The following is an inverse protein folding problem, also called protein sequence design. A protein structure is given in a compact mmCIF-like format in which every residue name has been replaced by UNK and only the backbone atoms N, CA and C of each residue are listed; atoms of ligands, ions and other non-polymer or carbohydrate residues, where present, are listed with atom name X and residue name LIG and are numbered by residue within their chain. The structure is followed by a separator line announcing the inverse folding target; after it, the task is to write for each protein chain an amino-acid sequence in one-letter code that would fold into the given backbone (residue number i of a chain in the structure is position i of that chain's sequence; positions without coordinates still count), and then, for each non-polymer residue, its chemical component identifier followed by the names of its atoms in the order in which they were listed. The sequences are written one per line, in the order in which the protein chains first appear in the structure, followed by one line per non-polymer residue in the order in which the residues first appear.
data_IF_787940208659
#
_entry.id   IF_787940208659
#
_cell.length_a   1.000
_cell.length_b   1.000
_cell.length_c   1.000
_cell.angle_alpha   90.00
_cell.angle_beta   90.00
_cell.angle_gamma   90.00
#
_symmetry.space_group_name_H-M   'P 1'
#
loop_
_entity.id
_entity.type
_entity.pdbx_description
1 polymer ?
#
# COMPACT_ATOMS: atom_id res chain seq x y z
N UNK A 1 -0.92 -6.70 -9.96
CA UNK A 1 -0.30 -6.14 -9.80
C UNK A 1 1.28 -5.76 -9.70
N UNK A 2 1.71 -5.33 -11.16
CA UNK A 2 3.55 -6.13 -11.22
C UNK A 2 3.99 -4.24 -11.03
N UNK A 3 4.75 -3.56 -9.64
CA UNK A 3 5.33 -3.05 -9.40
C UNK A 3 6.27 -2.91 -9.75
N UNK A 4 7.00 -3.42 -11.13
CA UNK A 4 8.20 -3.17 -11.64
C UNK A 4 7.85 -3.26 -13.29
N UNK A 5 6.41 -2.69 -13.35
CA UNK A 5 6.15 -2.69 -15.29
C UNK A 5 6.82 -1.21 -15.70
N UNK A 6 7.13 -0.83 -16.46
CA UNK A 6 7.93 0.41 -16.73
C UNK A 6 7.32 1.39 -16.11
N UNK A 7 5.50 1.61 -17.03
CA UNK A 7 4.71 2.49 -16.62
C UNK A 7 5.05 2.39 -14.82
N UNK A 8 4.52 1.60 -13.75
CA UNK A 8 4.59 1.98 -12.65
C UNK A 8 6.28 2.32 -11.82
N UNK A 9 6.99 1.98 -12.37
CA UNK A 9 8.65 2.52 -12.20
C UNK A 9 8.48 3.50 -12.47
N UNK A 10 8.20 4.39 -13.90
CA UNK A 10 7.97 5.60 -14.07
C UNK A 10 7.39 6.70 -13.28
N UNK A 11 6.11 6.58 -13.14
CA UNK A 11 5.46 6.82 -11.90
C UNK A 11 5.92 7.11 -10.20
N UNK A 12 6.13 5.87 -9.93
CA UNK A 12 6.95 6.20 -8.62
C UNK A 12 8.12 6.92 -8.51
N UNK A 13 9.38 6.58 -9.91
CA UNK A 13 10.02 7.58 -9.75
C UNK A 13 9.63 9.54 -9.86
N UNK A 14 8.48 9.56 -10.63
CA UNK A 14 7.66 10.51 -10.41
C UNK A 14 7.33 11.31 -9.14
N UNK A 15 6.67 10.53 -8.54
CA UNK A 15 5.92 10.45 -6.66
C UNK A 15 7.95 10.79 -6.02
N UNK A 16 8.57 10.14 -6.23
CA UNK A 16 9.96 10.65 -5.49
C UNK A 16 10.17 12.02 -5.81
N UNK A 17 10.41 12.16 -7.16
CA UNK A 17 10.72 13.51 -7.55
C UNK A 17 9.87 14.40 -6.91
N UNK A 18 8.69 14.21 -6.57
CA UNK A 18 8.40 15.75 -5.83
C UNK A 18 8.37 15.44 -4.68
N UNK A 19 9.29 14.68 -4.17
CA UNK A 19 9.91 14.79 -2.53
C UNK A 19 9.36 13.64 -1.91
N UNK A 20 8.36 12.86 -1.85
CA UNK A 20 7.51 12.00 -1.10
C UNK A 20 9.14 10.69 -1.27
N UNK A 21 8.75 10.06 0.39
CA UNK A 21 9.25 8.72 0.24
C UNK A 21 8.57 7.18 0.29
N UNK A 22 9.58 6.51 -0.66
CA UNK A 22 9.05 5.75 -1.69
C UNK A 22 9.13 4.19 -0.24
N UNK A 23 7.79 3.79 -0.09
CA UNK A 23 7.96 2.30 1.04
C UNK A 23 7.81 0.99 0.60
N UNK A 24 8.18 -0.15 1.08
CA UNK A 24 8.05 -1.42 0.37
C UNK A 24 6.84 -2.04 1.26
N UNK A 25 5.54 -1.92 0.83
CA UNK A 25 4.20 -2.48 1.29
C UNK A 25 4.41 -4.46 0.83
N UNK A 26 4.76 -5.14 2.12
CA UNK A 26 5.52 -6.52 2.15
C UNK A 26 3.79 -7.18 2.90
N UNK A 27 3.95 -7.96 1.92
CA UNK A 27 2.93 -9.31 2.53
C UNK A 27 3.20 -10.76 3.28
N UNK A 28 3.33 -10.24 4.74
CA UNK A 28 3.93 -11.12 5.77
C UNK A 28 2.85 -12.45 5.80
N UNK A 29 2.00 -13.12 5.46
CA UNK A 29 1.05 -14.19 5.46
C UNK A 29 2.03 -15.30 4.45
N UNK A 30 2.85 -14.68 3.30
CA UNK A 30 3.64 -15.81 2.49
C UNK A 30 4.78 -16.40 3.39
N UNK A 31 5.23 -15.89 4.35
CA UNK A 31 6.42 -15.90 5.21
C UNK A 31 6.85 -16.73 6.44
N UNK A 32 7.20 -17.15 6.46
CA UNK A 32 8.39 -17.87 7.33
C UNK A 32 9.16 -16.99 8.39
N UNK A 33 8.94 -16.58 9.82
CA UNK A 33 9.31 -15.86 10.65
C UNK A 33 10.73 -15.48 10.63
N UNK A 34 11.31 -16.60 10.55
CA UNK A 34 12.80 -16.68 11.12
C UNK A 34 13.49 -16.02 9.17
N UNK A 35 12.86 -16.14 8.21
CA UNK A 35 13.18 -15.67 6.81
C UNK A 35 13.06 -14.44 6.80
N UNK A 36 11.80 -13.42 7.42
CA UNK A 36 10.97 -12.83 7.00
C UNK A 36 12.30 -11.39 6.96
N UNK A 37 13.03 -11.05 7.61
CA UNK A 37 14.31 -10.31 7.73
C UNK A 37 14.75 -10.25 6.13
N UNK A 38 14.95 -11.19 5.77
CA UNK A 38 15.67 -11.45 4.29
C UNK A 38 15.17 -11.03 3.20
N UNK A 39 13.62 -11.82 3.43
CA UNK A 39 12.51 -11.53 2.41
C UNK A 39 12.28 -9.62 2.01
N UNK A 40 12.72 -9.34 3.73
CA UNK A 40 12.28 -7.45 3.40
C UNK A 40 13.73 -7.19 2.70
N UNK A 41 14.68 -7.43 3.18
CA UNK A 41 15.84 -6.47 2.47
C UNK A 41 15.90 -7.29 1.16
N UNK A 42 15.81 -8.38 1.02
CA UNK A 42 15.94 -8.36 -0.72
C UNK A 42 14.61 -7.75 -1.64
N UNK A 43 14.02 -7.88 -1.14
CA UNK A 43 12.46 -6.89 -1.57
C UNK A 43 12.77 -5.37 -1.59
N UNK A 44 13.33 -4.97 -0.81
CA UNK A 44 14.04 -3.55 -0.92
C UNK A 44 15.06 -3.43 -2.07
N UNK A 45 16.03 -4.15 -1.44
CA UNK A 45 16.94 -4.14 -2.66
C UNK A 45 16.86 -4.30 -4.34
N UNK A 46 15.47 -5.04 -4.34
CA UNK A 46 15.36 -5.61 -5.54
C UNK A 46 14.75 -3.70 -6.61
N UNK A 47 13.21 -3.24 -5.31
CA UNK A 47 13.24 -2.39 -5.62
C UNK A 47 14.14 -1.16 -5.90
N UNK A 48 14.64 -0.96 -4.97
CA UNK A 48 15.85 0.41 -5.21
C UNK A 48 16.64 -0.04 -6.52
N UNK A 49 17.14 -0.87 -7.08
CA UNK A 49 17.33 -2.03 -8.28
C UNK A 49 16.54 -1.05 -9.32
N UNK A 50 15.45 -1.59 -9.55
CA UNK A 50 14.96 -0.81 -10.36
C UNK A 50 14.43 0.74 -10.26
N UNK A 51 13.80 1.00 -8.88
CA UNK A 51 13.16 2.47 -8.68
C UNK A 51 14.76 3.57 -8.82
N UNK A 52 15.99 2.88 -9.08
CA UNK A 52 17.46 3.43 -9.04
C UNK A 52 17.45 5.29 -8.20
N UNK A 53 16.49 4.72 -6.42
CA UNK A 53 16.77 5.27 -5.14
C UNK A 53 16.52 4.43 -4.21
N UNK A 54 16.87 5.20 -2.93
CA UNK A 54 16.41 4.33 -1.74
C UNK A 54 15.46 4.36 -1.20
N UNK A 55 15.32 2.84 -1.06
CA UNK A 55 13.59 2.88 -0.35
C UNK A 55 13.78 2.24 1.56
N UNK A 56 13.85 3.37 2.20
CA UNK A 56 14.20 3.59 3.60
C UNK A 56 13.49 2.70 4.86
N UNK A 57 12.03 2.67 4.13
CA UNK A 57 11.02 2.40 4.97
C UNK A 57 10.18 1.01 4.50
N UNK A 58 9.27 0.22 5.19
CA UNK A 58 8.51 -0.87 5.10
C UNK A 58 7.09 -1.04 6.56
N UNK A 59 6.05 -1.67 5.17
CA UNK A 59 5.02 -1.87 6.61
C UNK A 59 4.70 -3.02 5.46
N UNK A 60 3.50 -3.41 6.50
CA UNK A 60 3.02 -5.02 6.35
C UNK A 60 1.58 -4.95 5.51
N UNK A 61 1.46 -5.61 4.86
CA UNK A 61 -0.15 -5.96 3.89
C UNK A 61 -0.78 -6.87 4.76
N UNK A 62 -2.12 -6.81 4.86
CA UNK A 62 -3.14 -8.24 5.59
C UNK A 62 -2.49 -8.48 6.62
N UNK A 63 -2.50 -7.80 7.79
CA UNK A 63 -1.69 -7.41 9.33
C UNK A 63 -2.84 -8.38 9.97
N UNK A 64 -4.44 -7.99 9.36
CA UNK A 64 -5.71 -8.51 9.93
C UNK A 64 -5.74 -10.50 10.31
N UNK A 65 -5.03 -11.15 8.98
CA UNK A 65 -4.22 -12.25 9.10
C UNK A 65 -4.11 -13.01 9.88
N UNK A 66 -3.16 -12.33 10.09
CA UNK A 66 -1.43 -12.50 11.05
C UNK A 66 -1.63 -11.01 12.01
N UNK A 67 -2.39 -11.10 12.89
CA UNK A 67 -2.05 -9.76 13.95
C UNK A 67 -0.78 -9.46 14.82
N UNK A 68 -0.25 -10.35 15.25
CA UNK A 68 0.74 -10.70 16.06
C UNK A 68 1.99 -10.36 14.93
N UNK A 69 2.02 -10.24 13.78
CA UNK A 69 3.26 -9.54 12.85
C UNK A 69 3.28 -8.14 13.64
N UNK A 70 2.13 -6.94 13.83
CA UNK A 70 2.35 -6.06 14.19
C UNK A 70 3.08 -6.03 15.54
N UNK A 71 2.90 -6.91 16.76
CA UNK A 71 3.11 -6.81 17.64
C UNK A 71 4.98 -7.50 17.81
N UNK A 72 5.24 -8.11 16.74
CA UNK A 72 6.67 -8.72 16.55
C UNK A 72 7.57 -7.31 15.80
N UNK A 73 8.25 -7.40 16.88
CA UNK A 73 9.09 -6.25 16.18
C UNK A 73 10.28 -6.65 15.31
N UNK A 74 9.94 -6.80 13.61
CA UNK A 74 10.77 -7.30 13.04
C UNK A 74 11.41 -5.85 12.62
N UNK A 75 12.77 -5.90 12.78
CA UNK A 75 14.04 -5.19 12.43
C UNK A 75 15.06 -5.19 11.21
N UNK A 76 14.79 -4.36 10.58
CA UNK A 76 15.50 -4.69 8.95
C UNK A 76 16.50 -3.44 9.47
N UNK A 77 17.93 -3.75 9.51
CA UNK A 77 18.75 -3.03 9.89
C UNK A 77 18.75 -2.03 8.73
N UNK A 78 18.96 -0.60 9.25
CA UNK A 78 18.84 0.88 8.56
C UNK A 78 17.65 1.31 7.76
N UNK A 79 16.48 0.18 8.12
CA UNK A 79 15.04 0.43 7.63
C UNK A 79 13.61 0.64 8.80
N UNK A 80 13.44 1.22 8.29
CA UNK A 80 12.03 2.12 9.14
C UNK A 80 10.52 1.10 9.07
N UNK A 81 10.49 0.38 9.77
CA UNK A 81 9.09 -0.38 10.18
C UNK A 81 7.52 0.45 10.45
N UNK A 82 6.91 0.67 9.89
CA UNK A 82 6.00 1.81 9.87
C UNK A 82 4.96 2.03 10.86
N UNK A 83 5.25 0.19 11.06
CA UNK A 83 4.36 -0.10 12.25
C UNK A 83 5.37 -0.49 13.74
N UNK A 84 6.25 0.14 13.47
CA UNK A 84 7.17 0.17 15.06
C UNK A 84 6.77 0.45 16.05
N UNK A 85 6.53 -0.05 17.21
CA UNK A 85 5.73 0.81 18.42
C UNK A 85 6.35 2.02 18.89
N UNK A 86 7.54 2.70 18.57
CA UNK A 86 7.95 3.91 18.63
C UNK A 86 7.13 4.76 17.31
N UNK A 87 6.75 4.62 16.61
CA UNK A 87 6.24 5.41 15.71
C UNK A 87 4.53 4.69 15.60
N UNK A 88 3.98 3.98 15.30
CA UNK A 88 2.66 3.91 15.56
C UNK A 88 2.18 2.94 16.46
N UNK A 89 1.66 4.05 17.27
CA UNK A 89 0.86 3.84 18.36
C UNK A 89 -1.17 3.47 17.63
N UNK A 90 -1.31 1.63 17.77
CA UNK A 90 -2.82 1.82 17.59
C UNK A 90 -3.38 1.62 18.83
N UNK A 91 -4.41 2.95 18.33
CA UNK A 91 -5.56 3.07 20.12
C UNK A 91 -4.90 3.21 21.28
N UNK A 92 -3.30 3.27 21.75
CA UNK A 92 -2.88 3.91 22.88
C UNK A 92 -3.07 5.04 23.29
N UNK A 93 -3.75 5.22 24.45
CA UNK A 93 -4.11 6.43 25.20
C UNK A 93 -2.60 6.51 26.22
N UNK A 94 -1.92 6.23 26.20
CA UNK A 94 -0.83 5.75 27.63
C UNK A 94 0.53 6.60 26.52
N UNK A 95 0.98 7.23 25.70
CA UNK A 95 1.78 7.98 25.36
C UNK A 95 1.29 9.79 25.32
N UNK A 96 2.91 9.87 25.52
CA UNK A 96 2.60 11.73 25.03
C UNK A 96 2.35 11.83 23.77
N UNK A 97 1.53 12.84 23.82
CA UNK A 97 1.08 13.33 22.29
C UNK A 97 2.16 13.55 21.36
N UNK A 98 3.05 13.95 21.43
CA UNK A 98 3.85 14.42 20.39
C UNK A 98 4.30 12.98 20.12
N UNK A 99 4.47 11.88 20.67
CA UNK A 99 4.40 10.42 19.44
C UNK A 99 3.24 9.29 19.20
N UNK A 100 2.40 10.31 19.29
CA UNK A 100 0.96 9.71 19.00
C UNK A 100 0.78 9.88 17.17
N UNK A 101 0.29 8.95 16.70
CA UNK A 101 0.16 8.82 15.18
C UNK A 101 -1.35 8.75 15.28
N UNK A 102 -1.97 9.90 14.87
CA UNK A 102 -3.38 10.11 14.16
C UNK A 102 -4.00 8.75 13.00
N UNK A 103 -3.97 7.44 13.51
CA UNK A 103 -4.66 6.20 12.32
C UNK A 103 -5.74 6.70 11.57
N UNK A 104 -6.23 6.43 10.37
CA UNK A 104 -7.13 6.46 9.75
C UNK A 104 -7.03 5.66 8.61
N UNK A 105 -8.01 4.73 8.28
CA UNK A 105 -8.42 3.48 7.22
C UNK A 105 -9.86 3.67 6.80
N UNK A 106 -9.60 3.42 5.42
CA UNK A 106 -10.90 3.29 4.83
C UNK A 106 -11.16 1.46 4.32
N UNK A 107 -10.56 0.77 4.95
CA UNK A 107 -10.54 -1.19 5.46
C UNK A 107 -11.91 -1.56 5.00
N UNK A 108 -11.99 -2.27 3.64
CA UNK A 108 -13.56 -2.53 4.01
C UNK A 108 -14.43 -1.65 3.46
N UNK A 109 -14.43 -0.56 2.81
CA UNK A 109 -15.12 0.47 2.80
C UNK A 109 -15.71 1.74 3.81
N UNK A 110 -14.91 1.13 4.86
CA UNK A 110 -15.83 2.17 6.00
C UNK A 110 -14.10 2.68 6.87
N UNK A 111 -14.48 3.39 6.89
CA UNK A 111 -13.37 4.76 7.80
C UNK A 111 -13.94 4.76 9.27
N UNK A 112 -13.88 3.37 9.65
CA UNK A 112 -13.51 3.35 11.03
C UNK A 112 -13.27 4.21 12.49
N UNK A 113 -12.32 4.72 11.96
CA UNK A 113 -11.68 5.53 13.01
C UNK A 113 -11.73 7.11 12.19
N UNK A 114 -12.62 7.26 11.50
CA UNK A 114 -12.84 8.80 10.54
C UNK A 114 -12.43 9.10 9.67
N UNK A 115 -13.28 9.85 8.98
CA UNK A 115 -12.95 10.39 7.96
C UNK A 115 -12.49 11.25 7.60
N UNK A 116 -11.22 11.25 6.60
CA UNK A 116 -9.79 12.46 6.94
C UNK A 116 -10.99 14.05 6.64
N UNK A 117 -12.29 14.19 5.96
CA UNK A 117 -12.49 15.28 5.38
C UNK A 117 -13.66 15.78 7.01
N UNK A 118 -13.74 15.12 7.51
CA UNK A 118 -14.39 15.57 8.64
C UNK A 118 -13.49 15.32 10.09
N UNK A 119 -12.30 15.68 9.88
CA UNK A 119 -11.00 15.43 11.30
C UNK A 119 -10.64 17.06 11.07
N UNK A 120 -11.04 17.85 12.53
CA UNK A 120 -10.04 18.78 12.64
C UNK A 120 -9.10 18.73 12.86
N UNK A 121 -7.86 19.22 11.99
CA UNK A 121 -6.46 18.64 12.07
C UNK A 121 -6.09 20.01 12.45
N UNK A 122 -6.72 20.68 13.55
CA UNK A 122 -6.01 21.90 14.80
C UNK A 122 -6.02 20.57 15.93
N UNK A 123 -6.97 19.95 16.37
CA UNK A 123 -7.01 18.95 16.74
C UNK A 123 -6.22 17.87 17.10
N UNK A 124 -5.89 17.61 16.10
CA UNK A 124 -5.08 16.15 15.77
C UNK A 124 -3.36 15.87 16.10
N UNK A 125 -3.04 15.10 16.97
CA UNK A 125 -1.46 15.29 16.38
C UNK A 125 -0.39 15.37 15.06
N UNK A 126 0.33 16.11 14.71
CA UNK A 126 0.90 16.73 13.34
C UNK A 126 1.67 15.31 12.85
N UNK A 127 1.00 13.96 13.17
CA UNK A 127 1.79 12.76 12.63
C UNK A 127 0.05 12.31 12.30
N UNK A 128 0.27 12.04 10.81
CA UNK A 128 -0.80 11.01 10.56
C UNK A 128 -0.48 9.78 9.83
N UNK A 129 -1.20 8.45 9.94
CA UNK A 129 -0.80 7.30 9.62
C UNK A 129 -2.56 6.78 8.21
N UNK A 130 -2.38 7.49 7.07
CA UNK A 130 -3.50 7.11 6.16
C UNK A 130 -3.15 5.53 5.56
N UNK A 131 -4.07 4.87 5.53
CA UNK A 131 -4.22 3.19 5.24
C UNK A 131 -5.86 3.64 4.27
N UNK A 132 -4.99 3.59 2.61
CA UNK A 132 -5.97 3.36 1.65
C UNK A 132 -5.80 2.51 0.90
N UNK A 133 -7.27 2.25 0.07
CA UNK A 133 -7.24 1.45 -1.08
C UNK A 133 -7.62 1.72 -2.39
N UNK A 134 -7.10 2.59 -3.38
CA UNK A 134 -7.32 3.14 -4.71
C UNK A 134 -8.86 2.13 -5.38
N UNK A 135 -8.89 1.06 -4.76
CA UNK A 135 -10.16 0.24 -5.78
C UNK A 135 -11.32 1.04 -5.13
N UNK A 136 -11.07 1.44 -3.77
CA UNK A 136 -12.48 2.47 -3.15
C UNK A 136 -12.66 3.95 -4.20
N UNK A 137 -11.66 4.29 -4.88
CA UNK A 137 -11.09 5.61 -5.52
C UNK A 137 -12.10 5.46 -6.45
N UNK A 138 -13.23 5.72 -7.10
CA UNK A 138 -13.68 5.76 -8.59
C UNK A 138 -14.70 7.03 -8.57
N UNK A 139 -14.87 7.38 -9.59
CA UNK A 139 -16.30 8.73 -9.58
C UNK A 139 -17.94 8.16 -9.22
N UNK A 140 -17.89 7.09 -9.51
CA UNK A 140 -19.59 6.56 -9.24
C UNK A 140 -19.15 6.31 -7.35
N UNK A 141 -18.85 6.54 -6.94
CA UNK A 141 -18.50 6.82 -5.35
C UNK A 141 -18.17 5.61 -4.25
N UNK A 142 -19.15 5.19 -3.10
CA UNK A 142 -18.35 4.48 -2.57
C UNK A 142 -19.29 2.86 -2.33
N UNK A 143 -19.69 3.03 -3.27
CA UNK A 143 -20.99 1.60 -3.43
C UNK A 143 -19.96 0.37 -3.88
N UNK A 144 -19.40 -0.46 -3.23
CA UNK A 144 -18.33 -1.58 -3.23
C UNK A 144 -19.15 -2.31 -4.50
N UNK A 145 -20.69 -2.41 -4.91
CA UNK A 145 -21.15 -3.37 -6.17
C UNK A 145 -20.53 -2.47 -7.45
N UNK A 146 -20.80 -1.21 -7.52
CA UNK A 146 -20.16 -0.22 -8.75
C UNK A 146 -18.46 -0.27 -8.72
N UNK A 147 -17.75 0.20 -7.36
CA UNK A 147 -16.63 -0.15 -7.59
C UNK A 147 -15.94 -0.89 -8.07
N UNK A 148 -16.64 -2.39 -7.63
CA UNK A 148 -16.09 -3.54 -8.24
C UNK A 148 -16.34 -4.12 -9.09
N UNK A 149 -17.54 -3.81 -10.30
CA UNK A 149 -18.17 -4.09 -11.16
C UNK A 149 -17.11 -3.32 -12.51
N UNK A 150 -16.66 -1.77 -12.05
CA UNK A 150 -15.57 -1.23 -12.76
C UNK A 150 -14.43 -1.53 -12.76
N UNK A 151 -13.77 -1.88 -11.54
CA UNK A 151 -12.42 -2.68 -11.45
C UNK A 151 -12.44 -3.65 -12.58
N UNK A 152 -13.33 -4.90 -12.31
CA UNK A 152 -13.65 -6.17 -13.32
C UNK A 152 -13.39 -5.59 -14.67
N UNK A 153 -14.45 -4.81 -14.97
CA UNK A 153 -14.20 -3.83 -16.72
C UNK A 153 -13.11 -3.55 -16.80
N UNK A 154 -12.60 -2.43 -16.13
CA UNK A 154 -11.22 -1.73 -16.56
C UNK A 154 -10.33 -3.28 -16.52
N UNK A 155 -10.01 -4.13 -15.85
CA UNK A 155 -9.26 -5.17 -15.99
C UNK A 155 -9.84 -6.10 -17.11
N UNK A 156 -10.79 -6.13 -17.58
CA UNK A 156 -11.20 -6.77 -18.53
C UNK A 156 -10.80 -6.15 -19.98
N UNK A 157 -10.46 -5.29 -19.93
CA UNK A 157 -9.86 -4.54 -21.21
C UNK A 157 -8.92 -3.99 -21.16
N UNK A 158 -7.77 -4.35 -20.57
CA UNK A 158 -6.55 -4.35 -20.23
C UNK A 158 -6.08 -5.82 -20.60
N UNK A 159 -6.78 -6.84 -19.96
CA UNK A 159 -6.11 -7.92 -20.17
C UNK A 159 -6.46 -8.44 -21.70
N UNK A 160 -7.61 -8.16 -22.30
CA UNK A 160 -8.28 -8.06 -23.75
C UNK A 160 -6.95 -7.68 -24.97
N UNK A 161 -6.57 -6.22 -24.46
CA UNK A 161 -5.98 -5.28 -25.07
C UNK A 161 -4.35 -6.14 -24.61
N UNK A 162 -3.45 -6.40 -24.20
CA UNK A 162 -2.42 -7.22 -24.02
C UNK A 162 -2.60 -8.67 -24.85
N UNK A 163 -3.66 -9.36 -24.73
CA UNK A 163 -3.69 -10.42 -25.48
C UNK A 163 -3.85 -10.22 -26.89
N UNK A 164 -4.62 -9.49 -27.73
CA UNK A 164 -4.55 -8.71 -28.61
C UNK A 164 -2.94 -8.52 -28.70
N UNK A 165 -2.63 -7.67 -28.07
CA UNK A 165 -1.07 -7.27 -28.56
C UNK A 165 0.29 -7.93 -28.07
N UNK A 166 -0.06 -9.41 -27.79
CA UNK A 166 1.05 -9.92 -28.13
C UNK A 166 0.76 -11.55 -28.44
N UNK A 167 -0.57 -11.78 -29.42
CA UNK A 167 -0.95 -12.98 -29.78
C UNK A 167 -1.39 -12.47 -31.51
N UNK A 168 -0.74 -13.12 -32.54
CA UNK A 168 -1.25 -12.60 -33.46
C UNK A 168 -2.36 -13.16 -34.16
N UNK A 169 -2.84 -14.19 -33.56
CA UNK A 169 -4.55 -14.96 -33.83
C UNK A 169 -5.12 -14.54 -32.93
N UNK A 170 -5.11 -13.93 -32.27
CA UNK A 170 -6.40 -12.99 -31.54
C UNK A 170 -7.96 -12.68 -31.92
N UNK A 171 -8.85 -13.45 -31.40
CA UNK A 171 -9.86 -12.75 -31.88
C UNK A 171 -10.35 -11.80 -31.71
N UNK A 172 -10.41 -10.98 -32.84
CA UNK A 172 -10.68 -9.37 -32.77
C UNK A 172 -12.28 -9.03 -31.99
N UNK A 173 -12.84 -9.88 -32.66
CA UNK A 173 -14.42 -9.26 -32.15
C UNK A 173 -14.37 -9.92 -30.63
N UNK A 174 -13.88 -10.12 -29.88
CA UNK A 174 -13.50 -9.81 -28.82
C UNK A 174 -13.39 -8.62 -28.08
N UNK A 175 -12.39 -7.83 -29.26
CA UNK A 175 -12.79 -6.21 -28.45
C UNK A 175 -13.46 -5.27 -28.24
N UNK A 176 -14.40 -5.76 -28.88
CA UNK A 176 -16.51 -5.04 -29.03
C UNK A 176 -16.74 -4.48 -27.93
#
# INVERSE_FOLDING_TARGET
YNALSQKNIEAIQEIEDMGHYIGLHQNPPMMKDDELVDYISKDIETLEHYYGFEVDRYAFHRCGSNPAILEKYVEVPDKINCYAKEFFHYFQDEKPDELRVHYLADSNHQWKYGHPFHIDYWDVPQKMQLLTHPYSWTDEGYENTNNFTELIEERNEELLLDMNTETKTFPKELLL
#
